data_IF_070565984386
#
_entry.id   IF_070565984386
#
_cell.length_a   1.000
_cell.length_b   1.000
_cell.length_c   1.000
_cell.angle_alpha   90.00
_cell.angle_beta   90.00
_cell.angle_gamma   90.00
#
_symmetry.space_group_name_H-M   'P 1'
#
loop_
_entity.id
_entity.type
_entity.pdbx_description
1 polymer ?
#
# COMPACT_ATOMS: atom_id res chain seq x y z
N UNK A 1 -4.47 -2.89 18.06
CA UNK A 1 -5.94 -3.68 19.38
C UNK A 1 -6.05 -4.99 19.24
N UNK A 2 -6.54 -5.56 19.89
CA UNK A 2 -7.29 -6.92 19.58
C UNK A 2 -8.58 -7.57 19.82
N UNK A 3 -9.00 -6.92 18.17
CA UNK A 3 -10.64 -7.41 18.06
C UNK A 3 -11.50 -8.59 19.07
N UNK A 4 -10.81 -9.70 18.36
CA UNK A 4 -11.01 -11.05 19.40
C UNK A 4 -11.01 -10.36 21.01
N UNK A 5 -10.30 -9.85 21.44
CA UNK A 5 -10.37 -9.72 23.03
C UNK A 5 -11.17 -8.71 23.27
N UNK A 6 -11.46 -7.78 22.27
CA UNK A 6 -12.61 -6.57 22.28
C UNK A 6 -13.75 -7.14 22.22
N UNK A 7 -14.11 -8.35 21.48
CA UNK A 7 -15.30 -9.41 21.42
C UNK A 7 -15.81 -9.78 22.25
N UNK A 8 -14.47 -10.57 23.10
CA UNK A 8 -14.59 -11.19 24.47
C UNK A 8 -15.08 -10.43 25.47
N UNK A 9 -14.45 -8.99 25.93
CA UNK A 9 -14.79 -8.29 26.65
C UNK A 9 -16.42 -8.00 26.39
N UNK A 10 -17.06 -7.56 25.50
CA UNK A 10 -18.27 -6.98 25.08
C UNK A 10 -19.37 -8.20 25.27
N UNK A 11 -18.70 -9.56 25.26
CA UNK A 11 -19.75 -10.31 25.04
C UNK A 11 -20.55 -10.24 26.18
N UNK A 12 -19.99 -10.16 27.45
CA UNK A 12 -20.62 -10.12 28.60
C UNK A 12 -21.85 -9.63 28.78
N UNK A 13 -21.57 -8.11 27.95
CA UNK A 13 -22.44 -6.73 27.53
C UNK A 13 -23.51 -6.95 26.88
N UNK A 14 -24.53 -6.00 26.63
CA UNK A 14 -25.37 -5.76 25.98
C UNK A 14 -24.84 -6.13 24.36
N UNK A 15 -25.62 -6.55 23.61
CA UNK A 15 -25.56 -6.56 22.28
C UNK A 15 -24.72 -5.37 21.56
N UNK A 16 -25.48 -4.27 21.60
CA UNK A 16 -25.44 -2.96 21.14
C UNK A 16 -24.17 -2.38 21.49
N UNK A 17 -23.57 -2.83 22.24
CA UNK A 17 -22.16 -2.40 23.04
C UNK A 17 -20.85 -2.68 21.88
N UNK A 18 -21.11 -3.59 21.32
CA UNK A 18 -19.82 -4.28 20.54
C UNK A 18 -19.88 -2.69 19.37
N UNK A 19 -21.36 -2.70 18.34
CA UNK A 19 -21.83 -1.53 17.79
C UNK A 19 -21.17 -0.56 18.05
N UNK A 20 -21.58 0.08 19.23
CA UNK A 20 -20.63 1.39 19.75
C UNK A 20 -19.31 1.41 19.99
N UNK A 21 -18.36 0.81 20.76
CA UNK A 21 -17.08 -0.20 20.47
C UNK A 21 -16.42 0.58 19.29
N UNK A 22 -16.78 0.13 17.69
CA UNK A 22 -16.92 -0.29 16.02
C UNK A 22 -16.97 0.90 15.79
N UNK A 23 -17.98 1.51 16.60
CA UNK A 23 -18.50 2.90 15.86
C UNK A 23 -17.29 4.44 16.52
N UNK A 24 -16.70 4.10 18.30
CA UNK A 24 -15.94 4.86 18.53
C UNK A 24 -14.54 4.70 18.17
N UNK A 25 -13.85 3.81 17.43
CA UNK A 25 -12.83 3.09 17.34
C UNK A 25 -12.45 3.44 15.79
N UNK A 26 -13.76 2.84 14.98
CA UNK A 26 -13.67 3.40 12.88
C UNK A 26 -14.09 4.25 12.74
N UNK A 27 -15.53 5.06 13.44
CA UNK A 27 -15.80 6.17 12.65
C UNK A 27 -15.42 7.36 13.89
N UNK A 28 -15.55 7.18 15.01
CA UNK A 28 -14.86 8.26 16.03
C UNK A 28 -13.48 8.69 16.28
N UNK A 29 -13.07 7.46 15.95
CA UNK A 29 -11.14 7.23 16.04
C UNK A 29 -10.78 7.50 16.98
N UNK A 30 -11.37 7.51 18.30
CA UNK A 30 -11.12 7.67 19.49
C UNK A 30 -9.87 6.95 19.72
N UNK A 31 -8.88 7.71 20.54
CA UNK A 31 -7.44 7.45 21.08
C UNK A 31 -7.58 6.39 21.87
N UNK A 32 -8.39 6.74 22.79
CA UNK A 32 -8.09 6.20 24.21
C UNK A 32 -9.99 5.95 24.83
N UNK A 33 -9.95 4.80 25.34
CA UNK A 33 -11.60 4.24 25.51
C UNK A 33 -12.15 5.25 26.56
N UNK A 34 -11.49 6.05 27.54
CA UNK A 34 -11.73 7.36 27.77
C UNK A 34 -12.52 8.57 27.61
N UNK A 35 -12.43 8.53 26.22
CA UNK A 35 -13.47 9.40 25.14
C UNK A 35 -14.71 8.30 24.70
N UNK A 36 -15.13 7.31 25.03
CA UNK A 36 -16.48 6.64 24.82
C UNK A 36 -17.11 6.83 26.02
N UNK A 37 -17.44 8.29 25.98
CA UNK A 37 -18.71 8.05 27.12
C UNK A 37 -19.56 7.68 26.87
N UNK A 38 -20.44 6.99 25.79
CA UNK A 38 -21.14 6.14 25.95
C UNK A 38 -21.07 4.94 26.84
N UNK A 39 -19.80 4.46 27.23
CA UNK A 39 -19.76 3.47 28.26
C UNK A 39 -19.73 4.06 29.60
N UNK A 40 -20.18 2.95 30.24
CA UNK A 40 -19.74 3.21 31.56
C UNK A 40 -18.26 3.33 32.56
N UNK A 41 -18.07 3.63 33.07
CA UNK A 41 -17.03 4.05 33.69
C UNK A 41 -15.92 3.02 33.94
N UNK A 42 -16.27 1.80 34.55
CA UNK A 42 -15.82 0.51 35.08
C UNK A 42 -15.21 -0.27 33.58
N UNK A 43 -16.14 -0.25 32.70
CA UNK A 43 -16.05 -0.63 31.28
C UNK A 43 -14.86 0.23 30.79
N UNK A 44 -14.79 1.58 30.41
CA UNK A 44 -13.58 1.99 30.30
C UNK A 44 -12.44 1.66 30.33
N UNK A 45 -12.69 1.43 31.80
CA UNK A 45 -11.33 1.17 32.51
C UNK A 45 -10.85 -0.38 32.44
N UNK A 46 -11.63 -1.05 32.06
CA UNK A 46 -11.24 -2.32 31.87
C UNK A 46 -10.65 -2.22 30.32
N UNK A 47 -11.44 -1.79 29.50
CA UNK A 47 -10.89 -1.80 28.10
C UNK A 47 -9.54 -0.73 27.94
N UNK A 48 -9.25 0.32 28.73
CA UNK A 48 -8.12 0.38 28.42
C UNK A 48 -7.11 -0.44 28.84
N UNK A 49 -7.18 -0.93 30.08
CA UNK A 49 -6.18 -1.71 30.74
C UNK A 49 -6.25 -3.40 29.90
N UNK A 50 -7.08 -4.25 29.17
CA UNK A 50 -7.16 -5.05 28.45
C UNK A 50 -6.95 -5.07 27.02
N UNK A 51 -7.68 -3.81 26.48
CA UNK A 51 -7.77 -3.60 24.82
C UNK A 51 -7.34 -1.83 24.41
N UNK A 52 -6.07 -1.74 25.18
CA UNK A 52 -5.78 -0.52 24.84
C UNK A 52 -5.03 -0.42 23.42
N UNK A 53 -5.87 1.04 22.78
CA UNK A 53 -6.32 1.85 21.55
C UNK A 53 -4.74 2.47 21.28
N UNK A 54 -3.85 2.57 21.94
CA UNK A 54 -2.63 3.35 21.64
C UNK A 54 -1.51 2.32 20.99
N UNK A 55 -1.35 2.77 20.30
CA UNK A 55 0.12 2.60 19.61
C UNK A 55 1.43 3.19 19.78
N UNK A 56 2.63 2.64 19.94
CA UNK A 56 3.46 3.37 19.88
C UNK A 56 4.07 3.98 18.34
N UNK A 57 4.65 5.53 18.01
CA UNK A 57 4.89 5.47 16.99
C UNK A 57 5.73 6.04 16.72
N UNK A 58 6.70 6.58 15.96
CA UNK A 58 7.70 7.57 15.21
C UNK A 58 7.68 8.06 14.20
N UNK A 59 7.31 9.20 14.24
CA UNK A 59 7.00 9.70 12.76
C UNK A 59 7.94 10.88 11.94
N UNK A 60 8.39 10.47 11.16
CA UNK A 60 8.96 11.59 9.96
C UNK A 60 8.62 12.68 9.11
N UNK A 61 8.58 13.69 9.32
CA UNK A 61 7.84 14.57 7.96
C UNK A 61 8.53 14.94 7.17
N UNK A 62 8.36 15.07 5.87
CA UNK A 62 8.71 15.28 4.76
C UNK A 62 9.00 16.99 4.59
N UNK A 63 10.00 16.99 4.05
CA UNK A 63 10.86 19.00 4.12
C UNK A 63 9.38 19.58 3.21
N UNK A 64 8.93 18.74 2.11
CA UNK A 64 7.19 19.88 1.39
C UNK A 64 6.41 19.29 2.39
N UNK A 65 6.35 18.54 3.34
CA UNK A 65 4.96 18.64 4.19
C UNK A 65 4.26 17.57 3.73
N UNK A 66 4.26 17.11 2.73
CA UNK A 66 3.72 16.12 1.82
C UNK A 66 3.23 14.86 1.96
N UNK A 67 4.49 14.40 2.95
CA UNK A 67 4.85 12.96 2.93
C UNK A 67 5.02 12.69 5.02
N UNK A 68 4.21 11.53 5.65
CA UNK A 68 4.52 11.08 6.68
C UNK A 68 4.75 9.73 6.63
N UNK A 69 5.72 9.36 6.93
CA UNK A 69 6.81 8.32 7.42
C UNK A 69 6.10 7.62 8.83
N UNK A 70 5.67 6.72 9.17
CA UNK A 70 5.61 6.51 10.87
C UNK A 70 5.86 5.28 11.13
N UNK A 71 6.92 4.76 12.03
CA UNK A 71 7.71 3.99 11.99
C UNK A 71 6.59 3.32 13.78
N UNK A 72 6.05 2.58 13.65
CA UNK A 72 5.32 1.34 14.38
C UNK A 72 5.69 0.36 14.97
N UNK A 73 5.67 0.77 16.25
CA UNK A 73 6.54 -0.50 17.35
C UNK A 73 5.47 -1.67 17.53
N UNK A 74 5.31 -2.96 17.12
CA UNK A 74 4.50 -3.45 17.41
C UNK A 74 4.52 -4.83 19.04
N UNK A 75 3.49 -4.98 19.14
CA UNK A 75 3.65 -5.50 20.65
C UNK A 75 4.67 -6.95 21.28
N UNK A 76 5.08 -7.09 20.27
CA UNK A 76 6.27 -8.21 19.91
C UNK A 76 7.72 -7.66 19.82
N UNK A 77 7.86 -6.24 20.14
CA UNK A 77 9.19 -5.40 19.19
C UNK A 77 9.24 -5.44 18.22
N UNK A 78 8.56 -5.81 17.21
CA UNK A 78 9.32 -5.64 15.96
C UNK A 78 8.36 -4.33 15.75
N UNK A 79 9.06 -3.37 14.54
CA UNK A 79 8.86 -2.53 13.71
C UNK A 79 8.49 -2.82 12.28
N UNK A 80 7.91 -1.73 12.05
CA UNK A 80 7.07 -1.44 10.89
C UNK A 80 7.24 -0.21 10.37
N UNK A 81 6.91 0.33 9.07
CA UNK A 81 7.23 1.35 8.53
C UNK A 81 5.68 2.08 7.61
N UNK A 82 4.94 2.78 7.60
CA UNK A 82 4.00 2.98 6.73
C UNK A 82 3.76 4.39 6.40
N UNK A 83 2.88 4.89 5.59
CA UNK A 83 3.13 6.09 4.87
C UNK A 83 2.30 6.94 4.95
N UNK A 84 1.71 7.67 4.72
CA UNK A 84 0.53 8.45 4.56
C UNK A 84 1.35 9.95 3.27
N UNK A 85 0.66 9.99 1.75
CA UNK A 85 1.15 10.65 1.59
C UNK A 85 -0.19 11.84 0.67
N UNK A 86 -0.04 13.26 0.51
CA UNK A 86 -0.35 13.66 0.25
C UNK A 86 -0.37 14.52 -0.90
N UNK A 87 -1.49 14.34 -1.70
CA UNK A 87 -1.44 14.68 -3.34
C UNK A 87 -1.83 16.55 -2.90
N UNK A 88 -1.35 17.58 -3.53
CA UNK A 88 -1.92 18.56 -3.97
C UNK A 88 -3.24 18.96 -4.20
N UNK A 89 -3.73 17.62 -4.97
CA UNK A 89 -5.78 17.99 -4.85
C UNK A 89 -6.80 17.56 -3.58
N UNK A 90 -5.51 17.55 -2.78
CA UNK A 90 -6.61 17.10 -1.29
C UNK A 90 -6.86 15.43 -0.88
N UNK A 91 -5.86 14.68 -2.24
CA UNK A 91 -6.21 13.43 -1.84
C UNK A 91 -5.28 12.80 -0.84
N UNK A 92 -5.28 12.38 0.06
CA UNK A 92 -4.39 11.14 0.83
C UNK A 92 -4.46 9.70 0.84
N UNK A 93 -3.42 9.65 0.36
CA UNK A 93 -2.88 8.12 0.11
C UNK A 93 -2.44 7.26 1.16
N UNK A 94 -2.19 5.86 1.74
CA UNK A 94 -1.58 5.74 3.18
C UNK A 94 -1.28 4.10 1.78
N UNK A 95 0.28 4.17 2.14
CA UNK A 95 0.82 3.18 2.15
C UNK A 95 1.25 2.29 2.95
N UNK A 96 0.45 1.34 2.92
CA UNK A 96 0.56 -0.26 4.07
C UNK A 96 1.67 -1.23 3.76
N UNK A 97 2.23 -1.65 5.19
CA UNK A 97 2.99 -2.72 5.56
C UNK A 97 2.20 -4.38 5.51
N UNK A 98 2.55 -4.94 5.02
CA UNK A 98 1.66 -6.51 4.98
C UNK A 98 2.72 -7.19 5.59
N UNK A 99 3.72 -7.40 6.14
CA UNK A 99 4.39 -8.37 6.95
C UNK A 99 5.68 -7.72 7.28
N UNK A 100 6.24 -8.56 8.67
CA UNK A 100 7.57 -7.74 9.20
C UNK A 100 8.80 -8.55 8.36
N UNK A 101 9.39 -7.44 7.80
CA UNK A 101 10.36 -7.71 6.28
C UNK A 101 9.42 -8.25 5.42
N UNK A 102 10.58 -8.79 4.05
CA UNK A 102 9.87 -9.48 3.41
C UNK A 102 10.77 -11.08 2.63
N UNK A 103 9.91 -12.21 2.40
CA UNK A 103 11.00 -13.36 1.82
C UNK A 103 11.23 -13.66 0.71
N UNK A 104 11.14 -12.17 -0.60
CA UNK A 104 11.67 -12.14 -2.11
C UNK A 104 12.94 -11.89 -1.96
N UNK A 105 13.33 -11.19 -1.21
CA UNK A 105 14.96 -11.05 -1.92
C UNK A 105 14.58 -9.96 -2.85
N UNK A 106 13.95 -9.20 -3.53
CA UNK A 106 14.09 -8.11 -4.39
C UNK A 106 15.48 -7.32 -4.06
N UNK A 107 16.87 -7.07 -4.73
CA UNK A 107 17.57 -6.46 -5.01
C UNK A 107 17.62 -4.75 -4.66
N UNK A 108 16.37 -4.35 -5.02
CA UNK A 108 16.23 -3.12 -5.21
C UNK A 108 15.48 -2.43 -4.15
N UNK A 109 14.75 -3.38 -3.22
CA UNK A 109 13.83 -3.01 -2.07
C UNK A 109 14.81 -3.14 -0.86
N UNK A 110 14.82 -2.28 0.13
CA UNK A 110 15.16 -2.27 1.29
C UNK A 110 14.75 -3.41 2.33
N UNK A 111 13.39 -3.70 2.31
CA UNK A 111 12.46 -4.37 3.10
C UNK A 111 12.84 -5.64 2.50
N UNK A 112 13.17 -6.21 1.16
CA UNK A 112 13.43 -7.31 0.60
C UNK A 112 15.17 -7.93 1.62
N UNK A 113 15.87 -6.66 1.94
CA UNK A 113 17.42 -6.93 2.21
C UNK A 113 17.46 -7.30 3.85
N UNK A 114 16.30 -7.27 4.51
CA UNK A 114 15.82 -7.18 5.83
C UNK A 114 15.33 -8.74 6.07
N UNK A 115 15.03 -9.71 5.12
CA UNK A 115 14.52 -11.04 5.19
C UNK A 115 13.22 -10.66 6.02
N UNK A 116 12.55 -12.26 6.02
CA UNK A 116 11.04 -12.10 6.91
C UNK A 116 11.32 -12.37 8.21
N UNK A 117 10.55 -11.76 8.72
CA UNK A 117 9.83 -12.73 9.93
C UNK A 117 8.73 -12.86 10.75
N UNK A 118 7.77 -12.22 10.40
CA UNK A 118 6.27 -12.82 10.07
C UNK A 118 5.21 -12.02 8.85
N UNK A 119 3.94 -12.29 9.42
CA UNK A 119 2.91 -12.36 8.77
C UNK A 119 2.59 -11.11 9.69
N UNK A 120 1.84 -9.32 9.37
CA UNK A 120 1.18 -9.11 9.86
C UNK A 120 -0.21 -9.64 10.37
N UNK A 121 -1.00 -9.51 11.58
CA UNK A 121 -2.05 -9.80 11.62
C UNK A 121 -3.41 -9.00 10.59
N UNK A 122 -4.45 -9.43 10.67
CA UNK A 122 -5.37 -7.98 10.05
C UNK A 122 -5.39 -6.70 10.63
N UNK A 123 -5.42 -7.03 11.70
CA UNK A 123 -5.34 -5.89 12.92
C UNK A 123 -4.33 -4.55 12.54
N UNK A 124 -3.27 -5.59 12.65
CA UNK A 124 -2.02 -4.51 12.57
C UNK A 124 -1.98 -3.92 11.27
N UNK A 125 -2.40 -4.53 10.13
CA UNK A 125 -2.55 -3.65 8.98
C UNK A 125 -3.58 -2.33 9.49
N UNK A 126 -4.65 -2.58 9.81
CA UNK A 126 -5.84 -1.95 9.91
C UNK A 126 -5.48 -0.62 11.02
N UNK A 127 -4.45 -1.12 11.96
CA UNK A 127 -3.97 -0.32 12.86
C UNK A 127 -3.64 1.16 12.40
N UNK A 128 -2.23 0.55 11.43
CA UNK A 128 -1.83 1.94 10.47
C UNK A 128 -2.39 2.78 9.63
N UNK A 129 -3.56 2.32 9.08
CA UNK A 129 -5.02 3.43 8.74
C UNK A 129 -5.54 4.28 9.52
N UNK A 130 -5.55 3.33 10.75
CA UNK A 130 -6.58 4.48 11.58
C UNK A 130 -5.74 5.23 12.59
N UNK A 131 -4.52 5.19 12.54
CA UNK A 131 -3.49 5.81 13.14
C UNK A 131 -3.67 6.94 11.95
N UNK A 132 -2.89 6.96 10.94
CA UNK A 132 -3.26 8.04 9.95
C UNK A 132 -4.88 9.09 10.04
N UNK A 133 -5.90 7.92 10.06
CA UNK A 133 -7.18 8.38 9.82
C UNK A 133 -7.37 9.62 11.31
N UNK A 134 -6.54 9.02 12.51
CA UNK A 134 -6.63 9.85 13.73
C UNK A 134 -5.82 11.53 13.28
N UNK A 135 -4.80 11.04 12.78
CA UNK A 135 -3.84 12.29 12.52
C UNK A 135 -4.30 13.14 11.67
N UNK A 136 -5.15 12.76 10.49
CA UNK A 136 -5.88 13.53 9.35
C UNK A 136 -7.00 14.71 10.16
N UNK A 137 -7.36 13.37 10.63
CA UNK A 137 -8.72 14.14 11.61
C UNK A 137 -8.36 15.53 12.57
N UNK A 138 -7.49 15.09 13.49
CA UNK A 138 -6.78 16.37 14.24
C UNK A 138 -6.29 17.59 13.64
N UNK A 139 -5.09 16.98 12.14
CA UNK A 139 -3.89 17.91 12.02
C UNK A 139 -4.35 18.40 10.90
N UNK A 140 -4.73 17.70 9.76
CA UNK A 140 -5.06 17.68 8.20
C UNK A 140 -5.10 18.74 7.45
N UNK A 141 -5.70 19.59 8.50
CA UNK A 141 -5.45 21.26 7.49
C UNK A 141 -3.79 22.12 7.61
N UNK A 142 -2.72 21.78 8.59
CA UNK A 142 -2.04 21.97 9.09
C UNK A 142 -0.59 21.25 8.48
N UNK A 143 -0.93 19.61 7.96
CA UNK A 143 0.15 18.81 7.80
C UNK A 143 0.23 19.08 5.92
N UNK A 144 0.06 19.46 5.16
CA UNK A 144 -0.26 19.72 4.23
C UNK A 144 -0.81 21.78 3.90
N UNK A 145 0.23 22.44 3.40
CA UNK A 145 0.10 24.13 3.28
C UNK A 145 0.00 24.26 1.78
N UNK A 146 -1.51 24.62 1.62
CA UNK A 146 -1.19 25.07 0.24
C UNK A 146 -1.10 25.50 -0.54
N UNK A 147 -0.16 25.51 -0.98
CA UNK A 147 1.02 27.01 -2.35
C UNK A 147 -0.38 27.60 -2.41
N UNK A 148 -0.55 28.38 -2.35
CA UNK A 148 -1.62 29.46 -2.91
C UNK A 148 -0.78 29.74 -4.21
N UNK A 149 -2.29 29.14 -4.89
CA UNK A 149 -1.73 29.36 -6.52
C UNK A 149 -2.62 28.20 -7.34
N UNK A 150 -3.01 27.32 -6.76
CA UNK A 150 -3.41 26.21 -7.77
C UNK A 150 -5.17 26.68 -7.94
N UNK A 151 -5.64 26.89 -9.41
CA UNK A 151 -6.72 27.26 -9.41
C UNK A 151 -7.89 26.68 -9.42
N UNK A 152 -8.77 26.17 -8.22
CA UNK A 152 -9.55 25.27 -8.50
C UNK A 152 -10.79 25.42 -7.11
N UNK A 153 -11.82 25.78 -6.52
CA UNK A 153 -12.56 24.98 -5.68
C UNK A 153 -12.23 24.03 -4.73
N UNK A 154 -10.97 24.24 -3.95
CA UNK A 154 -10.49 23.16 -3.42
C UNK A 154 -11.58 22.58 -2.03
N UNK A 155 -12.91 22.17 -2.59
CA UNK A 155 -13.50 20.80 -1.60
C UNK A 155 -12.62 19.73 -1.28
N UNK A 156 -11.69 19.99 -1.09
CA UNK A 156 -10.68 18.96 -0.70
C UNK A 156 -10.82 18.55 0.73
N UNK A 157 -11.42 17.39 1.08
CA UNK A 157 -11.69 16.71 3.14
C UNK A 157 -10.09 16.41 2.91
N UNK A 158 -9.30 17.45 3.23
CA UNK A 158 -7.99 17.01 4.32
C UNK A 158 -8.10 16.28 5.19
N UNK A 159 -8.57 15.91 5.60
CA UNK A 159 -9.03 15.04 6.83
C UNK A 159 -9.55 14.08 7.33
N UNK A 160 -9.41 13.51 5.75
CA UNK A 160 -9.90 11.58 5.59
C UNK A 160 -8.71 11.14 4.40
N UNK A 161 -8.38 9.95 4.94
CA UNK A 161 -7.75 8.50 3.88
C UNK A 161 -8.79 8.43 2.58
N UNK A 162 -8.53 8.53 1.62
CA UNK A 162 -9.18 8.49 0.35
C UNK A 162 -8.46 7.50 -0.21
N UNK A 163 -7.25 6.87 -0.71
CA UNK A 163 -7.15 5.60 -1.24
C UNK A 163 -5.78 4.82 0.09
N UNK A 164 -5.65 3.45 -0.40
CA UNK A 164 -5.06 2.59 0.24
C UNK A 164 -4.12 2.02 -0.79
N UNK A 165 -2.50 1.73 -0.75
CA UNK A 165 -1.81 1.17 -1.45
C UNK A 165 -0.96 0.58 -0.32
N UNK A 166 -1.13 -1.45 -1.28
CA UNK A 166 -0.57 -2.26 -0.16
C UNK A 166 1.00 -2.78 -1.03
N UNK A 167 1.67 -1.59 -0.73
CA UNK A 167 2.92 -1.16 -1.42
C UNK A 167 4.34 -0.71 -0.46
N UNK A 168 3.89 -1.05 1.11
CA UNK A 168 4.77 -0.69 2.00
C UNK A 168 5.97 -1.96 2.02
N UNK A 169 5.42 -2.37 3.25
CA UNK A 169 6.42 -3.53 3.56
C UNK A 169 5.99 -5.03 3.82
N UNK A 170 6.52 -5.97 2.98
CA UNK A 170 6.46 -7.47 2.48
C UNK A 170 5.43 -7.30 1.25
N UNK A 171 5.50 -8.97 0.73
CA UNK A 171 4.30 -9.24 -0.42
C UNK A 171 3.16 -9.22 0.32
N UNK A 172 2.11 -8.55 -0.33
CA UNK A 172 0.89 -8.92 0.40
C UNK A 172 0.09 -10.12 -0.03
N UNK A 173 0.18 -10.78 -1.13
CA UNK A 173 -0.46 -12.04 -1.63
C UNK A 173 0.29 -12.84 -1.20
N UNK A 174 1.40 -13.21 -0.25
CA UNK A 174 1.73 -13.81 0.85
C UNK A 174 1.10 -14.16 2.05
N UNK A 175 0.96 -12.71 2.68
CA UNK A 175 -0.23 -12.57 3.43
C UNK A 175 -1.98 -12.83 3.07
N UNK A 176 -2.66 -13.04 2.48
CA UNK A 176 -3.75 -13.03 1.59
C UNK A 176 -4.85 -12.75 2.64
N UNK A 177 -4.87 -14.00 3.58
CA UNK A 177 -5.87 -14.10 4.18
C UNK A 177 -6.49 -12.61 5.30
N UNK A 178 -5.33 -11.97 5.69
CA UNK A 178 -5.04 -11.20 7.09
C UNK A 178 -5.18 -9.55 5.98
N UNK A 179 -4.62 -9.82 4.61
CA UNK A 179 -5.10 -8.85 3.67
C UNK A 179 -6.18 -8.77 3.65
N UNK A 180 -6.90 -9.65 3.14
CA UNK A 180 -8.31 -9.42 2.72
C UNK A 180 -8.85 -8.78 3.60
N UNK A 181 -8.73 -9.77 4.79
CA UNK A 181 -9.87 -9.62 6.18
C UNK A 181 -9.32 -7.75 6.59
N UNK A 182 -8.28 -7.48 6.64
CA UNK A 182 -7.54 -5.91 7.09
C UNK A 182 -8.85 -4.74 5.25
N UNK A 183 -8.78 -5.46 4.62
CA UNK A 183 -9.57 -4.73 3.58
C UNK A 183 -11.22 -4.79 3.52
N UNK A 184 -11.73 -6.14 4.07
CA UNK A 184 -13.15 -5.98 4.90
C UNK A 184 -13.25 -5.12 5.81
N UNK A 185 -12.45 -5.09 6.16
CA UNK A 185 -13.01 -3.83 8.10
C UNK A 185 -12.78 -2.43 7.21
N UNK A 186 -11.44 -2.56 6.57
CA UNK A 186 -11.56 -0.64 6.27
C UNK A 186 -12.27 -0.48 4.83
N UNK A 187 -13.22 -1.28 4.12
CA UNK A 187 -13.91 -1.35 3.06
C UNK A 187 -15.70 -1.19 4.12
N UNK A 188 -15.57 -1.37 5.03
CA UNK A 188 -16.92 -1.37 5.61
C UNK A 188 -17.64 -0.36 6.15
N UNK A 189 -18.77 0.27 5.43
CA UNK A 189 -19.45 1.31 5.69
C UNK A 189 -19.98 1.86 7.21
N UNK A 190 -19.40 0.87 8.37
CA UNK A 190 -19.77 1.17 9.10
C UNK A 190 -18.33 1.21 10.18
N UNK A 191 -17.38 1.43 8.93
CA UNK A 191 -15.92 2.38 9.84
C UNK A 191 -15.40 3.47 8.95
N UNK A 192 -14.10 3.01 8.75
CA UNK A 192 -13.27 4.26 7.55
C UNK A 192 -13.65 4.23 6.39
N UNK A 193 -15.00 3.33 5.67
CA UNK A 193 -15.52 3.38 4.46
C UNK A 193 -15.51 3.72 3.36
N UNK A 194 -13.91 2.99 3.04
CA UNK A 194 -12.54 3.16 1.45
C UNK A 194 -13.15 2.12 0.95
N UNK A 195 -13.39 3.01 -0.05
CA UNK A 195 -14.23 2.22 -1.23
C UNK A 195 -13.39 0.93 -1.83
N UNK A 196 -13.79 -0.07 -2.36
CA UNK A 196 -12.61 -1.11 -2.84
C UNK A 196 -11.95 -0.26 -4.01
N UNK A 197 -12.63 0.01 -5.15
CA UNK A 197 -11.79 1.13 -6.07
C UNK A 197 -10.64 1.73 -5.74
N UNK A 198 -10.68 2.49 -4.61
CA UNK A 198 -9.60 3.26 -4.02
C UNK A 198 -8.17 2.22 -3.36
N UNK A 199 -8.78 0.83 -3.28
CA UNK A 199 -7.53 0.03 -2.88
C UNK A 199 -7.19 -0.64 -3.51
N UNK A 200 -5.55 -0.31 -3.78
CA UNK A 200 -4.53 -1.59 -4.45
C UNK A 200 -3.49 -2.31 -3.96
N UNK A 201 -3.55 -3.60 -4.15
CA UNK A 201 -2.94 -4.61 -4.13
C UNK A 201 -1.83 -4.60 -4.69
N UNK A 202 -0.54 -4.11 -4.94
CA UNK A 202 0.88 -4.78 -5.39
C UNK A 202 1.72 -5.97 -5.20
N UNK A 203 2.23 -6.60 -6.18
CA UNK A 203 2.28 -8.14 -6.02
C UNK A 203 3.23 -7.96 -6.86
N UNK A 204 4.07 -8.56 -6.57
CA UNK A 204 5.44 -9.67 -7.73
C UNK A 204 5.23 -10.67 -8.76
N UNK A 205 3.93 -10.77 -8.65
CA UNK A 205 3.06 -11.78 -9.44
C UNK A 205 3.07 -12.78 -8.21
N UNK A 206 2.45 -13.11 -7.12
CA UNK A 206 1.92 -14.37 -6.46
C UNK A 206 0.53 -14.69 -7.39
N UNK A 207 1.02 -15.58 -8.42
CA UNK A 207 0.10 -16.88 -9.24
C UNK A 207 -1.05 -17.05 -8.57
N UNK A 208 -0.46 -17.76 -7.61
CA UNK A 208 -2.09 -18.52 -6.35
C UNK A 208 -2.88 -17.44 -5.91
N UNK A 209 -2.03 -16.45 -5.46
CA UNK A 209 -2.52 -14.92 -5.42
C UNK A 209 -3.31 -13.94 -5.97
N UNK A 210 -3.02 -14.18 -6.71
CA UNK A 210 -3.65 -13.36 -8.17
C UNK A 210 -5.20 -14.12 -8.66
N UNK A 211 -4.80 -15.31 -8.35
CA UNK A 211 -6.26 -16.46 -8.87
C UNK A 211 -7.14 -16.61 -7.99
N UNK A 212 -7.19 -16.51 -6.60
CA UNK A 212 -7.59 -16.05 -5.45
C UNK A 212 -8.39 -14.56 -5.50
N UNK A 213 -7.43 -13.63 -5.70
CA UNK A 213 -8.06 -12.47 -5.74
C UNK A 213 -9.06 -12.32 -7.17
N UNK A 214 -8.64 -12.88 -8.58
CA UNK A 214 -10.20 -12.96 -9.01
C UNK A 214 -11.11 -13.46 -8.64
N UNK A 215 -11.72 -13.84 -7.75
CA UNK A 215 -12.71 -14.84 -7.24
C UNK A 215 -13.40 -14.29 -5.96
N UNK A 216 -12.19 -12.83 -6.09
CA UNK A 216 -13.19 -12.08 -4.37
C UNK A 216 -14.06 -11.33 -5.22
N UNK A 217 -15.38 -10.91 -4.45
CA UNK A 217 -16.24 -9.96 -5.06
C UNK A 217 -16.22 -8.74 -4.69
N UNK A 218 -14.91 -8.26 -4.26
CA UNK A 218 -14.28 -6.50 -3.52
C UNK A 218 -13.62 -6.16 -4.73
N UNK A 219 -13.92 -5.19 -5.43
CA UNK A 219 -13.19 -4.74 -6.81
C UNK A 219 -11.93 -3.68 -6.28
N UNK A 220 -10.84 -4.81 -5.72
CA UNK A 220 -9.97 -3.55 -5.73
C UNK A 220 -8.88 -3.61 -6.39
N UNK A 221 -8.15 -3.11 -6.84
CA UNK A 221 -7.06 -2.54 -7.96
C UNK A 221 -5.68 -3.42 -7.54
N UNK A 222 -5.24 -4.21 -9.08
CA UNK A 222 -4.79 -5.14 -8.86
C UNK A 222 -3.24 -4.32 -9.78
N UNK A 223 -2.16 -4.76 -9.14
CA UNK A 223 -1.10 -3.98 -9.66
C UNK A 223 0.11 -5.16 -10.06
N UNK A 224 1.07 -4.98 -10.97
CA UNK A 224 2.40 -6.16 -11.18
C UNK A 224 3.37 -5.55 -11.09
N UNK A 225 3.89 -5.76 -9.59
CA UNK A 225 5.53 -5.10 -10.00
C UNK A 225 6.40 -5.92 -10.72
N UNK A 226 6.03 -5.68 -12.25
CA UNK A 226 7.24 -6.32 -13.41
C UNK A 226 8.45 -6.19 -13.43
N UNK A 227 8.93 -4.86 -13.25
CA UNK A 227 10.20 -4.41 -13.71
C UNK A 227 11.34 -4.97 -14.55
N UNK A 228 10.63 -5.85 -15.44
CA UNK A 228 11.43 -6.42 -16.45
C UNK A 228 10.81 -7.28 -17.50
N UNK A 229 11.07 -6.33 -18.90
CA UNK A 229 10.53 -7.38 -20.13
C UNK A 229 10.67 -9.41 -19.92
N UNK A 230 11.68 -9.84 -19.33
CA UNK A 230 11.90 -10.96 -20.27
C UNK A 230 12.40 -11.36 -18.15
N UNK A 231 12.56 -13.24 -18.46
CA UNK A 231 13.11 -13.87 -16.70
C UNK A 231 14.09 -13.73 -16.93
N UNK A 232 15.51 -13.35 -17.79
CA UNK A 232 16.96 -13.05 -17.74
C UNK A 232 17.03 -12.03 -16.45
N UNK A 233 16.70 -10.94 -17.17
CA UNK A 233 16.54 -9.38 -16.45
C UNK A 233 16.13 -9.45 -15.12
N UNK A 234 14.56 -10.17 -15.44
CA UNK A 234 13.78 -9.92 -14.45
C UNK A 234 14.62 -10.92 -12.63
N UNK A 235 15.01 -11.77 -13.40
CA UNK A 235 15.71 -12.91 -12.32
C UNK A 235 16.68 -12.05 -11.39
N UNK A 236 17.60 -11.07 -12.41
CA UNK A 236 18.65 -10.31 -11.55
C UNK A 236 18.00 -9.51 -10.56
N UNK A 237 17.02 -8.89 -10.67
CA UNK A 237 16.12 -8.12 -9.86
C UNK A 237 15.41 -8.81 -9.30
N UNK A 238 14.87 -9.57 -8.88
CA UNK A 238 13.50 -10.67 -8.08
C UNK A 238 13.45 -11.71 -8.50
N UNK A 239 15.00 -12.57 -7.38
CA UNK A 239 14.94 -13.86 -7.37
C UNK A 239 13.68 -14.63 -7.65
N UNK A 240 12.82 -13.96 -6.71
CA UNK A 240 11.61 -15.32 -6.74
C UNK A 240 11.04 -15.48 -8.27
N UNK A 241 11.29 -14.48 -9.00
CA UNK A 241 11.20 -15.24 -10.47
C UNK A 241 11.64 -16.24 -10.96
N UNK A 242 12.50 -16.78 -10.17
CA UNK A 242 12.45 -18.75 -10.76
C UNK A 242 11.59 -19.37 -10.05
N UNK A 243 10.38 -19.10 -9.56
CA UNK A 243 9.23 -19.57 -9.09
C UNK A 243 7.94 -18.94 -9.87
N UNK A 244 8.60 -17.86 -10.06
CA UNK A 244 7.25 -16.88 -10.35
C UNK A 244 7.46 -15.91 -12.08
N UNK A 245 8.02 -16.66 -12.76
CA UNK A 245 8.30 -16.25 -14.24
C UNK A 245 7.45 -15.14 -14.49
N UNK A 246 7.87 -14.91 -15.48
CA UNK A 246 7.30 -13.68 -16.37
C UNK A 246 6.08 -14.53 -16.96
N UNK A 247 6.46 -15.42 -17.99
CA UNK A 247 5.61 -15.95 -18.85
C UNK A 247 4.33 -16.89 -17.40
N UNK A 248 3.91 -17.51 -16.85
CA UNK A 248 3.65 -17.90 -15.65
C UNK A 248 2.63 -16.71 -14.82
N UNK A 249 3.36 -15.03 -14.58
CA UNK A 249 2.83 -14.32 -14.46
C UNK A 249 1.86 -13.36 -15.99
N UNK A 250 2.23 -13.68 -16.96
CA UNK A 250 1.48 -13.26 -17.84
C UNK A 250 0.15 -13.87 -18.18
N UNK A 251 0.52 -15.22 -18.27
CA UNK A 251 -0.98 -16.33 -18.09
C UNK A 251 -1.79 -16.15 -17.27
N UNK A 252 -1.74 -15.92 -15.95
CA UNK A 252 -2.44 -15.59 -14.70
C UNK A 252 -3.14 -14.55 -15.16
N UNK A 253 -1.95 -13.21 -15.04
CA UNK A 253 -2.93 -12.09 -15.80
C UNK A 253 -3.95 -11.99 -16.73
N UNK A 254 -3.91 -13.19 -18.00
CA UNK A 254 -5.28 -13.02 -18.70
C UNK A 254 -6.02 -13.69 -18.32
N UNK A 255 -6.10 -14.84 -17.39
CA UNK A 255 -6.86 -15.30 -16.54
C UNK A 255 -7.88 -14.60 -15.74
N UNK A 256 -7.24 -13.90 -14.87
CA UNK A 256 -7.75 -12.60 -14.25
C UNK A 256 -8.13 -11.59 -14.98
N UNK A 257 -8.35 -10.92 -16.06
CA UNK A 257 -8.98 -9.71 -17.00
C UNK A 257 -9.99 -10.36 -17.47
N UNK A 258 -9.54 -11.47 -18.03
CA UNK A 258 -11.16 -12.31 -18.49
C UNK A 258 -11.70 -12.74 -17.56
N UNK A 259 -11.51 -13.59 -16.26
CA UNK A 259 -12.71 -13.87 -15.51
C UNK A 259 -13.14 -12.11 -14.56
N UNK A 260 -12.48 -11.07 -14.39
CA UNK A 260 -13.14 -10.00 -13.89
C UNK A 260 -13.03 -8.51 -14.74
N UNK A 261 -13.09 -8.60 -15.97
CA UNK A 261 -13.01 -7.22 -16.70
C UNK A 261 -12.59 -6.01 -16.05
N UNK A 262 -11.67 -6.22 -15.02
CA UNK A 262 -10.90 -4.53 -14.38
C UNK A 262 -9.57 -4.67 -14.95
N UNK A 263 -9.09 -3.58 -15.08
CA UNK A 263 -8.07 -3.18 -15.40
C UNK A 263 -6.86 -3.06 -14.54
N UNK A 264 -5.80 -3.59 -15.25
CA UNK A 264 -4.53 -3.53 -14.06
C UNK A 264 -3.34 -2.91 -14.25
N UNK A 265 -2.62 -3.01 -13.52
CA UNK A 265 -1.33 -1.84 -13.51
C UNK A 265 -0.12 -2.64 -13.43
N UNK A 266 0.94 -2.65 -14.51
CA UNK A 266 1.65 -2.96 -14.71
C UNK A 266 2.92 -1.99 -14.01
N UNK A 267 3.61 -1.96 -12.99
CA UNK A 267 4.42 -0.99 -12.65
C UNK A 267 5.88 -1.61 -13.00
N UNK A 268 6.53 -0.58 -13.51
CA UNK A 268 7.80 -0.71 -13.92
C UNK A 268 8.69 0.27 -13.85
N UNK A 269 9.78 -0.35 -12.67
CA UNK A 269 11.27 0.48 -12.30
C UNK A 269 11.92 0.97 -12.78
N UNK A 270 12.33 2.03 -12.79
CA UNK A 270 13.42 2.35 -14.27
C UNK A 270 14.91 2.70 -13.42
N UNK A 271 15.66 1.90 -13.64
CA UNK A 271 17.15 1.68 -13.31
C UNK A 271 18.04 1.69 -14.54
N UNK A 272 19.26 2.70 -14.02
CA UNK A 272 20.16 3.40 -14.77
C UNK A 272 20.84 2.15 -15.15
N UNK A 273 20.83 1.95 -16.74
CA UNK A 273 21.95 0.86 -16.88
C UNK A 273 21.54 -0.53 -17.14
N UNK A 274 20.41 -0.74 -16.43
CA UNK A 274 19.81 -1.85 -16.09
C UNK A 274 18.93 -2.28 -17.47
N UNK A 275 17.63 -1.43 -16.89
CA UNK A 275 16.34 -2.13 -17.48
C UNK A 275 15.52 -1.16 -18.18
N UNK A 276 16.61 0.24 -18.61
CA UNK A 276 16.38 1.47 -19.29
C UNK A 276 16.18 1.65 -20.45
N UNK A 277 17.06 1.09 -20.77
CA UNK A 277 16.95 1.57 -22.68
C UNK A 277 15.67 0.83 -23.41
N UNK A 278 16.35 1.87 -24.86
CA UNK A 278 15.31 1.12 -25.50
C UNK A 278 14.72 -0.44 -26.22
N UNK A 279 15.27 -1.09 -26.50
CA UNK A 279 15.52 -2.51 -26.63
C UNK A 279 14.34 -3.04 -25.61
N UNK A 280 14.59 -2.58 -24.28
CA UNK A 280 14.21 -3.10 -23.54
C UNK A 280 12.52 -2.52 -23.08
N UNK A 281 11.96 -1.58 -23.64
CA UNK A 281 10.92 -0.84 -23.82
C UNK A 281 10.31 -1.52 -25.32
N UNK A 282 11.02 -2.01 -26.02
CA UNK A 282 10.30 -2.56 -27.35
C UNK A 282 9.98 -4.05 -26.65
N UNK A 283 11.14 -4.72 -25.86
CA UNK A 283 10.40 -6.05 -25.43
C UNK A 283 9.24 -6.22 -25.03
N UNK A 284 8.98 -5.11 -23.51
CA UNK A 284 8.13 -4.60 -22.66
C UNK A 284 6.95 -5.05 -23.39
N UNK A 285 7.00 -3.68 -25.08
CA UNK A 285 5.58 -3.69 -25.15
C UNK A 285 5.40 -5.12 -25.92
N UNK A 286 5.97 -6.08 -26.95
CA UNK A 286 5.72 -7.19 -27.16
C UNK A 286 5.29 -7.82 -25.70
N UNK A 287 5.77 -8.29 -25.05
CA UNK A 287 5.44 -9.13 -23.93
C UNK A 287 4.07 -8.36 -23.61
N UNK A 288 3.32 -7.27 -23.34
CA UNK A 288 2.40 -6.91 -23.31
C UNK A 288 1.29 -6.82 -24.27
N UNK A 289 1.59 -6.43 -25.70
CA UNK A 289 0.62 -7.51 -26.51
C UNK A 289 -0.41 -8.52 -26.37
N UNK A 290 0.58 -9.36 -25.74
CA UNK A 290 0.56 -10.82 -25.55
C UNK A 290 -1.16 -10.18 -24.83
N UNK A 291 -1.17 -9.45 -23.62
CA UNK A 291 -2.35 -9.09 -22.78
C UNK A 291 -3.67 -9.14 -23.69
N UNK A 292 -4.60 -10.13 -23.37
CA UNK A 292 -6.03 -10.24 -23.74
C UNK A 292 -7.22 -10.14 -22.84
N UNK A 293 -7.97 -9.65 -22.45
CA UNK A 293 -8.19 -8.27 -23.32
C UNK A 293 -7.41 -6.80 -22.80
N UNK A 294 -7.18 -6.24 -23.72
CA UNK A 294 -5.78 -5.18 -23.17
C UNK A 294 -6.26 -4.07 -22.25
N UNK A 295 -6.74 -4.45 -20.25
CA UNK A 295 -7.49 -3.66 -20.01
C UNK A 295 -6.39 -3.21 -19.30
N UNK A 296 -5.26 -2.77 -19.18
CA UNK A 296 -3.85 -2.76 -18.34
C UNK A 296 -3.26 -0.98 -19.19
N UNK A 297 -2.30 -0.41 -18.25
CA UNK A 297 -1.16 0.15 -18.21
C UNK A 297 0.09 0.49 -17.37
N UNK A 298 0.72 0.90 -18.08
CA UNK A 298 2.28 0.91 -17.66
C UNK A 298 2.13 1.98 -16.26
N UNK A 299 3.26 1.81 -15.45
CA UNK A 299 3.10 3.08 -14.32
C UNK A 299 5.09 2.89 -14.18
N UNK A 300 5.47 4.04 -15.11
CA UNK A 300 6.73 4.62 -14.70
C UNK A 300 7.28 4.56 -13.87
N UNK A 301 8.01 4.07 -12.70
CA UNK A 301 8.63 4.33 -11.30
C UNK A 301 10.03 4.64 -11.59
N UNK A 302 10.32 6.04 -11.52
CA UNK A 302 12.14 6.11 -11.28
C UNK A 302 12.47 5.55 -9.72
N UNK A 303 13.81 4.74 -9.86
CA UNK A 303 14.24 4.17 -8.38
C UNK A 303 14.44 5.43 -7.85
N UNK A 304 14.38 4.39 -6.43
CA UNK A 304 14.89 5.10 -5.45
C UNK A 304 15.64 5.05 -4.73
N UNK A 305 17.32 5.70 -4.71
CA UNK A 305 18.22 4.62 -3.75
C UNK A 305 18.08 3.84 -2.98
N UNK A 306 18.26 2.91 -2.88
CA UNK A 306 18.72 2.06 -1.54
C UNK A 306 20.35 1.63 -1.47
N UNK A 307 21.44 1.34 -2.61
CA UNK A 307 22.71 1.02 -1.95
C UNK A 307 23.36 0.68 -3.70
N UNK A 308 22.75 -0.56 -4.05
CA UNK A 308 23.28 -1.14 -5.67
C UNK A 308 22.96 -0.53 -6.61
N UNK A 309 21.93 0.39 -6.82
CA UNK A 309 21.37 1.33 -8.05
C UNK A 309 21.37 2.31 -8.47
N UNK A 310 21.52 3.22 -9.49
CA UNK A 310 21.16 4.49 -9.43
C UNK A 310 19.28 4.55 -10.18
N UNK A 311 19.28 5.99 -10.31
CA UNK A 311 17.55 5.95 -11.09
C UNK A 311 18.10 6.80 -12.70
N UNK A 312 17.46 6.27 -13.46
CA UNK A 312 17.31 6.88 -14.61
C UNK A 312 17.35 7.84 -14.81
N UNK A 313 18.01 8.11 -15.68
CA UNK A 313 18.03 9.87 -16.25
C UNK A 313 16.88 10.06 -16.75
N UNK A 314 15.79 11.41 -16.58
CA UNK A 314 14.40 11.79 -16.50
C UNK A 314 14.86 11.58 -18.55
N UNK A 315 15.50 11.77 -19.35
CA UNK A 315 15.60 11.98 -20.90
C UNK A 315 15.13 9.88 -20.75
N UNK A 316 15.86 9.00 -19.92
CA UNK A 316 15.50 7.72 -20.78
C UNK A 316 14.25 7.18 -20.34
N UNK A 317 13.88 8.01 -19.16
CA UNK A 317 12.37 7.42 -18.97
C UNK A 317 11.33 8.34 -19.73
N UNK A 318 11.68 9.49 -20.22
CA UNK A 318 11.10 9.89 -21.80
C UNK A 318 11.00 9.18 -22.55
N UNK A 319 12.08 9.09 -23.22
CA UNK A 319 12.39 8.34 -24.36
C UNK A 319 11.66 6.49 -24.02
N UNK A 320 11.29 6.26 -22.82
CA UNK A 320 11.09 5.20 -22.92
C UNK A 320 9.31 4.77 -22.40
N UNK A 321 8.99 5.99 -21.72
CA UNK A 321 7.64 6.03 -21.93
C UNK A 321 7.09 6.71 -23.89
N UNK A 322 8.09 7.24 -24.76
CA UNK A 322 7.84 7.48 -26.26
C UNK A 322 7.54 6.37 -26.95
N UNK A 323 8.71 5.53 -26.49
CA UNK A 323 8.67 4.13 -27.47
C UNK A 323 7.15 3.10 -26.91
N UNK A 324 7.09 3.37 -25.71
CA UNK A 324 5.61 2.59 -25.42
C UNK A 324 4.23 2.83 -25.44
N UNK A 325 4.05 4.23 -25.62
CA UNK A 325 2.99 5.01 -26.41
C UNK A 325 2.98 5.05 -28.01
N UNK A 326 4.17 4.82 -28.92
CA UNK A 326 3.97 4.73 -29.97
C UNK A 326 3.58 3.46 -30.33
N UNK A 327 3.86 2.07 -29.45
CA UNK A 327 3.11 0.84 -29.69
C UNK A 327 1.43 1.38 -28.74
N UNK A 328 0.62 2.34 -29.09
CA UNK A 328 -0.33 2.13 -28.49
C UNK A 328 -0.45 2.19 -27.17
N UNK A 329 0.83 1.65 -25.94
CA UNK A 329 0.43 1.32 -24.37
C UNK A 329 0.13 2.56 -23.93
N UNK A 330 -0.81 2.83 -23.02
CA UNK A 330 -0.84 4.07 -22.31
C UNK A 330 0.31 3.73 -20.86
N UNK A 331 0.33 4.83 -20.85
CA UNK A 331 1.83 4.87 -19.87
C UNK A 331 1.56 6.18 -18.81
N UNK A 332 1.89 6.01 -17.18
CA UNK A 332 1.95 6.97 -16.45
C UNK A 332 3.56 7.14 -15.88
N UNK A 333 3.46 8.12 -15.26
CA UNK A 333 4.88 8.35 -14.06
C UNK A 333 4.30 8.36 -12.83
N UNK A 334 4.68 8.01 -11.96
CA UNK A 334 4.44 7.68 -10.50
C UNK A 334 5.10 8.87 -10.32
N UNK A 335 4.23 10.02 -9.52
CA UNK A 335 5.38 11.10 -8.66
C UNK A 335 5.88 10.42 -7.38
N UNK A 336 6.97 11.12 -7.03
CA UNK A 336 7.99 10.80 -5.74
C UNK A 336 7.97 11.37 -4.71
N UNK A 337 7.42 10.99 -3.58
CA UNK A 337 7.03 11.38 -2.06
C UNK A 337 8.29 10.81 -1.33
N UNK A 338 8.66 11.34 -0.59
CA UNK A 338 8.86 11.25 0.71
C UNK A 338 10.51 11.12 0.54
N UNK A 339 10.70 11.35 -0.56
CA UNK A 339 12.94 10.75 -0.77
C UNK A 339 13.89 11.22 0.22
N UNK A 340 13.46 12.54 0.95
CA UNK A 340 14.35 12.95 2.10
C UNK A 340 14.11 12.19 3.26
N UNK A 341 13.20 11.46 3.41
CA UNK A 341 12.48 10.72 4.93
C UNK A 341 13.12 9.33 4.65
N UNK A 342 13.45 8.92 3.18
CA UNK A 342 13.26 7.13 2.87
C UNK A 342 11.93 6.80 3.10
N UNK A 343 11.07 7.69 2.41
CA UNK A 343 9.63 7.00 2.60
C UNK A 343 9.18 6.99 1.43
N UNK A 344 9.91 6.61 0.33
CA UNK A 344 9.57 6.52 -0.92
C UNK A 344 9.54 5.03 -1.47
N UNK A 345 8.73 4.14 -2.42
CA UNK A 345 8.90 3.15 -2.91
C UNK A 345 10.24 2.09 -2.86
N UNK A 346 10.26 1.10 -2.26
CA UNK A 346 11.10 0.23 -1.97
C UNK A 346 12.63 0.45 -1.16
N UNK A 347 12.70 1.57 -0.15
CA UNK A 347 12.91 2.52 0.79
C UNK A 347 12.81 1.78 2.16
N UNK A 348 11.70 2.00 2.65
CA UNK A 348 11.23 1.04 4.09
C UNK A 348 11.71 -0.13 4.21
N UNK A 349 12.57 -0.10 5.64
CA UNK A 349 13.61 -0.47 6.32
C UNK A 349 13.25 -0.98 7.92
N UNK A 350 12.03 -0.67 8.57
CA UNK A 350 11.75 -0.86 9.96
C UNK A 350 12.72 -0.13 10.62
N UNK A 351 13.78 0.72 10.32
CA UNK A 351 14.60 1.31 11.11
C UNK A 351 14.98 3.03 11.02
N UNK A 352 15.03 3.39 11.52
CA UNK A 352 15.19 5.35 11.63
C UNK A 352 15.90 5.65 10.24
#
# INVERSE_FOLDING_TARGET
MNLEKLESILSEEPKFRLKQARQAVFVDLISNWNQATVFPLALREKLNQECPLEIEVENLVSKEGNSIKALISLSDGLKIETVLLGHGTGRNTICLSSQVGCPLGCLFCATGKMGFKRNLTDMEIVEQAIYFARLLKKEGKQIYPVKSGAAGPLKAEFNRVNNIVFMGMGEPLLNYENVMDAIKILNNKDGLNIGARHISISTIGITNGIKKLASQPLQVNLAISLHAPNNDLREKLIPANRKYSVDAIMEELNNYLKQTGRRVMIEYLMIDKFNDDKEQAEELSILLQQIDPPLFFVNLIAYNPTEDFKPSPARKIKDFKLTLNKKGIEVTERYRFGQDIKAACGQLAGKK
#
